data_IF_777630425960
#
_entry.id   IF_777630425960
#
_cell.length_a   1.000
_cell.length_b   1.000
_cell.length_c   1.000
_cell.angle_alpha   90.00
_cell.angle_beta   90.00
_cell.angle_gamma   90.00
#
_symmetry.space_group_name_H-M   'P 1'
#
loop_
_entity.id
_entity.type
_entity.pdbx_description
1 polymer ?
#
# COMPACT_ATOMS: atom_id res chain seq x y z
N UNK A 1 7.44 34.89 -24.39
CA UNK A 1 8.85 33.87 -23.91
C UNK A 1 8.46 33.64 -22.26
N UNK A 2 7.34 32.56 -22.36
CA UNK A 2 6.75 32.32 -21.32
C UNK A 2 6.46 30.82 -21.34
N UNK A 3 6.66 29.83 -22.01
CA UNK A 3 6.13 28.36 -21.85
C UNK A 3 7.59 27.61 -22.21
N UNK A 4 9.06 27.84 -22.03
CA UNK A 4 9.73 26.89 -21.94
C UNK A 4 10.26 26.67 -20.69
N UNK A 5 9.43 27.22 -19.35
CA UNK A 5 9.83 26.46 -18.21
C UNK A 5 9.32 25.82 -17.24
N UNK A 6 8.12 25.40 -18.08
CA UNK A 6 7.44 24.43 -17.52
C UNK A 6 8.19 22.84 -17.67
N UNK A 7 8.73 23.33 -19.03
CA UNK A 7 8.79 21.36 -19.18
C UNK A 7 9.94 21.04 -19.03
N UNK A 8 11.10 22.01 -18.38
CA UNK A 8 12.54 22.03 -17.90
C UNK A 8 12.09 21.17 -16.30
N UNK A 9 10.82 21.28 -15.70
CA UNK A 9 11.03 20.73 -14.61
C UNK A 9 10.23 19.45 -14.41
N UNK A 10 9.79 18.67 -15.53
CA UNK A 10 9.49 17.28 -15.81
C UNK A 10 10.63 16.23 -15.87
N UNK A 11 11.64 17.02 -17.01
CA UNK A 11 12.86 16.36 -16.94
C UNK A 11 13.91 16.22 -16.34
N UNK A 12 13.55 16.21 -14.46
CA UNK A 12 14.71 16.49 -13.63
C UNK A 12 14.18 14.93 -12.74
N UNK A 13 13.17 14.28 -13.31
CA UNK A 13 13.00 13.43 -12.48
C UNK A 13 13.17 12.17 -13.44
N UNK A 14 15.00 11.54 -13.15
CA UNK A 14 14.82 10.45 -14.55
C UNK A 14 13.85 9.12 -14.02
N UNK A 15 13.33 8.98 -14.40
CA UNK A 15 11.90 7.22 -14.96
C UNK A 15 12.54 6.04 -13.63
N UNK A 16 12.20 6.94 -12.27
CA UNK A 16 12.81 6.01 -10.61
C UNK A 16 12.06 4.58 -11.28
N UNK A 17 12.18 3.71 -11.43
CA UNK A 17 12.15 2.19 -11.77
C UNK A 17 10.51 2.15 -10.83
N UNK A 18 9.40 1.85 -11.75
CA UNK A 18 8.13 1.65 -10.63
C UNK A 18 8.14 0.59 -9.87
N UNK A 19 7.84 0.55 -8.47
CA UNK A 19 7.68 -0.61 -7.58
C UNK A 19 6.08 -1.29 -7.72
N UNK A 20 6.32 -2.34 -8.25
CA UNK A 20 5.10 -3.12 -8.28
C UNK A 20 4.60 -4.03 -6.80
N UNK A 21 3.41 -4.43 -6.25
CA UNK A 21 3.01 -4.18 -4.84
C UNK A 21 3.89 -5.85 -4.88
N UNK A 22 4.27 -7.23 -5.54
CA UNK A 22 4.78 -8.20 -4.97
C UNK A 22 6.45 -7.60 -4.79
N UNK A 23 6.89 -6.68 -5.51
CA UNK A 23 8.52 -5.57 -5.25
C UNK A 23 7.98 -5.42 -3.49
N UNK A 24 7.07 -4.44 -3.41
CA UNK A 24 6.72 -4.15 -1.94
C UNK A 24 6.42 -5.07 -0.48
N UNK A 25 5.70 -6.18 -1.16
CA UNK A 25 5.16 -6.60 -0.07
C UNK A 25 5.28 -8.30 -0.24
N UNK A 26 5.80 -8.65 -0.75
CA UNK A 26 5.73 -10.30 -0.95
C UNK A 26 6.66 -11.02 -0.16
N UNK A 27 7.76 -10.59 0.46
CA UNK A 27 8.57 -10.60 1.79
C UNK A 27 7.84 -10.63 3.15
N UNK A 28 6.51 -10.26 3.49
CA UNK A 28 5.45 -9.90 4.30
C UNK A 28 4.77 -11.27 4.76
N UNK A 29 4.84 -11.58 6.13
CA UNK A 29 3.74 -12.98 6.22
C UNK A 29 2.63 -12.58 5.95
N UNK A 30 2.02 -14.20 5.92
CA UNK A 30 0.75 -14.19 5.07
C UNK A 30 0.07 -14.68 6.57
N UNK A 31 -0.46 -13.25 6.68
CA UNK A 31 -1.25 -13.91 7.62
C UNK A 31 -2.98 -13.16 7.12
N UNK A 32 -4.17 -14.23 7.84
CA UNK A 32 -5.34 -14.18 7.86
C UNK A 32 -6.53 -12.51 8.17
N UNK A 33 -7.64 -12.78 7.82
CA UNK A 33 -8.25 -11.74 8.76
C UNK A 33 -7.89 -11.88 10.54
N UNK A 34 -7.90 -11.07 10.96
CA UNK A 34 -7.72 -10.98 12.77
C UNK A 34 -6.38 -11.54 13.12
N UNK A 35 -5.88 -11.63 12.15
CA UNK A 35 -4.07 -12.23 12.90
C UNK A 35 -3.30 -11.26 12.34
N UNK A 36 -1.75 -11.52 12.90
CA UNK A 36 -0.91 -10.43 13.35
C UNK A 36 -0.34 -9.66 14.82
N UNK A 37 0.54 -8.93 14.63
CA UNK A 37 1.10 -8.25 15.75
C UNK A 37 1.27 -7.26 15.57
N UNK A 38 1.63 -6.48 16.40
CA UNK A 38 2.10 -4.81 16.34
C UNK A 38 3.44 -4.95 16.67
N UNK A 39 4.27 -5.68 17.07
CA UNK A 39 4.97 -6.40 16.65
C UNK A 39 5.72 -7.69 16.25
N UNK A 40 6.58 -8.03 15.34
CA UNK A 40 6.75 -9.62 15.42
C UNK A 40 8.24 -9.68 14.51
N UNK A 41 8.71 -10.62 14.53
CA UNK A 41 9.69 -11.42 13.62
C UNK A 41 9.41 -11.13 12.16
N UNK A 42 10.26 -10.88 11.55
CA UNK A 42 10.29 -11.12 9.79
C UNK A 42 10.40 -12.85 9.28
N UNK A 43 9.61 -13.32 8.74
CA UNK A 43 9.43 -14.82 8.75
C UNK A 43 9.74 -15.38 6.98
N UNK A 44 10.07 -14.34 6.36
CA UNK A 44 10.20 -14.58 5.36
C UNK A 44 11.44 -13.81 4.67
N UNK A 45 12.39 -13.81 3.96
CA UNK A 45 13.81 -13.82 3.51
C UNK A 45 13.05 -12.30 2.54
N UNK A 46 14.31 -11.41 2.56
CA UNK A 46 14.09 -10.54 0.78
C UNK A 46 13.84 -11.05 -0.58
N UNK A 47 13.26 -10.30 -0.89
CA UNK A 47 12.85 -11.07 -2.00
C UNK A 47 12.86 -9.40 -3.51
N UNK A 48 13.51 -8.53 -2.83
CA UNK A 48 13.52 -7.53 -3.50
C UNK A 48 14.61 -6.05 -3.17
N UNK A 49 14.80 -5.71 -4.30
CA UNK A 49 15.72 -4.65 -3.58
C UNK A 49 15.04 -3.49 -2.89
N UNK A 50 13.65 -3.20 -2.91
CA UNK A 50 13.13 -2.20 -2.45
C UNK A 50 12.78 -3.03 -0.95
N UNK A 51 12.60 -4.15 -1.34
CA UNK A 51 12.15 -4.95 0.50
C UNK A 51 13.59 -4.57 1.33
N UNK A 52 14.62 -4.69 0.88
CA UNK A 52 16.23 -4.90 1.75
C UNK A 52 16.37 -3.11 2.04
N UNK A 53 15.88 -2.24 1.30
CA UNK A 53 15.76 -0.56 1.37
C UNK A 53 14.93 -0.44 2.43
N UNK A 54 13.76 -0.98 2.19
CA UNK A 54 12.51 -0.38 3.37
C UNK A 54 13.10 -1.33 4.66
N UNK A 55 13.66 -2.68 4.77
CA UNK A 55 14.14 -3.26 5.97
C UNK A 55 15.85 -2.95 6.66
N UNK A 56 16.54 -2.15 5.71
CA UNK A 56 17.48 -1.54 6.35
C UNK A 56 17.87 -1.55 7.57
N UNK A 57 17.01 -0.86 8.17
CA UNK A 57 17.21 -0.16 9.64
C UNK A 57 16.13 -0.90 10.38
N UNK A 58 15.37 -1.84 10.11
CA UNK A 58 14.63 -2.22 10.93
C UNK A 58 14.18 -3.75 11.39
N UNK A 59 14.51 -3.93 12.69
CA UNK A 59 14.93 -5.70 13.23
C UNK A 59 13.97 -6.18 13.59
N UNK A 60 12.87 -5.71 13.52
CA UNK A 60 12.02 -5.79 13.71
C UNK A 60 10.62 -5.34 12.46
N UNK A 61 9.19 -6.36 12.89
CA UNK A 61 8.42 -5.69 11.73
C UNK A 61 7.35 -4.97 12.61
N UNK A 62 6.73 -3.71 12.13
CA UNK A 62 5.80 -3.47 13.06
C UNK A 62 4.38 -2.75 12.17
N UNK A 63 3.20 -3.13 12.64
CA UNK A 63 2.06 -2.15 12.46
C UNK A 63 1.70 -3.39 11.52
N UNK A 64 1.99 -4.68 11.44
CA UNK A 64 1.42 -5.47 10.17
C UNK A 64 0.46 -6.96 11.14
N UNK A 65 -1.24 -6.19 11.20
CA UNK A 65 -2.15 -6.56 12.02
C UNK A 65 -2.93 -6.40 10.83
N UNK A 66 -3.73 -7.49 10.67
CA UNK A 66 -5.27 -7.62 9.61
C UNK A 66 -6.28 -7.37 10.25
N UNK A 67 -6.91 -5.92 9.45
CA UNK A 67 -8.27 -6.15 10.29
C UNK A 67 -9.20 -6.89 9.97
N UNK A 68 -10.32 -7.57 11.52
CA UNK A 68 -10.62 -7.89 11.76
C UNK A 68 -12.24 -7.98 11.28
N UNK A 69 -12.40 -8.77 9.98
CA UNK A 69 -13.57 -8.55 8.99
C UNK A 69 -14.77 -9.31 8.88
N UNK A 70 -16.02 -8.50 8.96
CA UNK A 70 -17.19 -9.07 9.05
C UNK A 70 -17.11 -10.63 8.59
N UNK A 71 -18.09 -11.85 9.12
CA UNK A 71 -18.06 -13.17 8.21
C UNK A 71 -18.70 -12.38 6.59
N UNK A 72 -19.46 -11.75 7.15
CA UNK A 72 -20.35 -11.43 5.25
C UNK A 72 -19.26 -11.01 4.86
N UNK A 73 -18.63 -10.08 4.78
CA UNK A 73 -17.26 -9.12 4.09
C UNK A 73 -16.22 -10.32 3.63
N UNK A 74 -16.17 -11.64 4.66
CA UNK A 74 -15.13 -12.66 4.03
C UNK A 74 -15.76 -13.70 3.29
N UNK A 75 -17.04 -13.88 3.10
CA UNK A 75 -17.70 -14.51 2.13
C UNK A 75 -17.83 -14.06 1.27
N UNK A 76 -17.64 -12.62 0.97
CA UNK A 76 -17.49 -11.65 -0.22
C UNK A 76 -16.25 -12.00 -1.16
N UNK A 77 -15.63 -11.89 -0.29
CA UNK A 77 -13.82 -12.17 -0.31
C UNK A 77 -13.46 -13.54 -0.76
N UNK A 78 -14.24 -14.14 -0.41
CA UNK A 78 -14.08 -15.38 -0.82
C UNK A 78 -14.34 -16.05 -3.06
N UNK A 79 -15.54 -15.24 -2.74
CA UNK A 79 -16.09 -14.97 -4.05
C UNK A 79 -15.08 -14.22 -5.49
N UNK A 80 -14.16 -13.52 -5.16
CA UNK A 80 -13.31 -12.67 -5.67
C UNK A 80 -12.34 -13.30 -6.22
N UNK A 81 -11.68 -14.22 -7.34
CA UNK A 81 -11.06 -14.72 -7.61
C UNK A 81 -9.82 -13.61 -7.03
N UNK A 82 -8.12 -14.18 -7.45
CA UNK A 82 -6.88 -13.48 -7.17
C UNK A 82 -6.76 -12.12 -8.07
N UNK A 83 -6.43 -11.23 -7.93
CA UNK A 83 -6.22 -10.08 -8.74
C UNK A 83 -7.60 -9.54 -9.37
N UNK A 84 -8.92 -9.65 -8.93
CA UNK A 84 -10.08 -9.41 -9.03
C UNK A 84 -10.63 -8.77 -8.75
N UNK A 85 -11.69 -7.94 -8.69
CA UNK A 85 -13.08 -7.21 -7.78
C UNK A 85 -14.17 -7.33 -7.52
N UNK A 86 -15.17 -6.79 -7.65
CA UNK A 86 -16.57 -6.31 -7.19
C UNK A 86 -17.38 -7.15 -8.66
N UNK A 87 -16.53 -7.46 -10.03
CA UNK A 87 -17.10 -7.83 -11.03
C UNK A 87 -17.66 -9.50 -10.77
N UNK A 88 -16.51 -10.25 -9.55
CA UNK A 88 -17.09 -11.34 -9.69
C UNK A 88 -18.62 -11.81 -8.91
N UNK A 89 -18.40 -10.62 -7.60
CA UNK A 89 -19.54 -10.38 -7.05
C UNK A 89 -20.85 -10.62 -7.94
N UNK A 90 -21.65 -11.62 -7.49
CA UNK A 90 -23.44 -11.32 -8.30
C UNK A 90 -23.90 -10.42 -8.17
N UNK A 91 -24.78 -9.71 -8.50
CA UNK A 91 -25.39 -8.32 -8.38
C UNK A 91 -26.15 -8.37 -6.92
N UNK A 92 -26.97 -8.94 -6.55
CA UNK A 92 -27.20 -8.81 -5.43
C UNK A 92 -26.12 -8.96 -4.28
N UNK A 93 -25.32 -9.43 -4.09
CA UNK A 93 -24.03 -8.93 -3.03
C UNK A 93 -23.37 -7.23 -3.36
N UNK A 94 -23.90 -6.82 -4.51
CA UNK A 94 -22.70 -5.38 -4.69
C UNK A 94 -23.37 -4.64 -3.74
N UNK A 95 -24.51 -4.17 -2.83
CA UNK A 95 -24.77 -3.46 -1.94
C UNK A 95 -25.07 -2.12 -2.53
N UNK A 96 -24.69 -0.98 -1.74
CA UNK A 96 -24.81 0.82 -1.75
C UNK A 96 -23.68 0.98 -2.37
N UNK A 97 -22.68 -0.01 -2.72
CA UNK A 97 -21.44 0.68 -3.15
C UNK A 97 -21.51 0.86 -4.91
N UNK A 98 -21.20 2.77 -5.37
CA UNK A 98 -21.03 2.58 -6.71
C UNK A 98 -19.99 2.68 -7.50
N UNK A 99 -18.36 2.34 -6.90
CA UNK A 99 -17.71 2.42 -7.42
C UNK A 99 -17.19 1.38 -7.83
N UNK A 100 -16.86 1.01 -9.52
CA UNK A 100 -16.59 -0.80 -9.72
C UNK A 100 -14.76 -0.94 -9.39
N UNK A 101 -13.80 -0.10 -8.38
CA UNK A 101 -12.86 -0.74 -7.75
C UNK A 101 -13.61 -1.22 -6.39
N UNK A 102 -14.49 -1.00 -5.81
CA UNK A 102 -14.46 -1.44 -4.56
C UNK A 102 -14.71 -3.20 -4.42
N UNK A 103 -14.21 -3.64 -3.42
CA UNK A 103 -14.02 -5.23 -3.44
C UNK A 103 -12.93 -5.58 -4.05
N UNK A 104 -11.72 -4.66 -5.24
CA UNK A 104 -10.86 -4.94 -5.39
C UNK A 104 -9.30 -5.84 -4.59
N UNK A 105 -8.51 -6.81 -5.67
CA UNK A 105 -7.78 -6.96 -4.99
C UNK A 105 -6.54 -6.19 -5.69
N UNK A 106 -5.15 -5.97 -5.02
CA UNK A 106 -4.11 -5.84 -5.81
C UNK A 106 -3.72 -6.94 -6.80
N UNK A 107 -2.83 -6.44 -7.69
CA UNK A 107 -2.29 -7.49 -8.65
C UNK A 107 -0.56 -6.94 -8.52
N UNK A 108 -0.16 -8.41 -8.43
CA UNK A 108 1.21 -8.87 -7.91
C UNK A 108 1.79 -7.78 -8.74
N UNK A 109 2.05 -8.07 -10.01
CA UNK A 109 3.27 -7.18 -11.17
C UNK A 109 2.45 -5.73 -11.53
N UNK A 110 1.96 -5.21 -10.85
CA UNK A 110 1.02 -3.54 -11.04
C UNK A 110 1.42 -2.76 -10.03
N UNK A 111 1.87 -1.62 -10.28
CA UNK A 111 1.87 -0.55 -9.04
C UNK A 111 0.29 -0.59 -8.44
N UNK A 112 0.57 -0.30 -7.26
CA UNK A 112 -0.82 -0.06 -6.19
C UNK A 112 -1.36 0.98 -6.98
N UNK A 113 -3.15 0.92 -6.65
CA UNK A 113 -3.59 2.27 -7.21
C UNK A 113 -3.23 3.35 -5.70
N UNK A 114 -3.55 4.28 -5.18
CA UNK A 114 -3.79 5.33 -4.16
C UNK A 114 -4.01 4.26 -3.03
N UNK A 115 -3.35 4.64 -2.10
CA UNK A 115 -3.37 4.45 -0.69
C UNK A 115 -4.15 5.46 0.11
N UNK A 116 -5.52 5.05 -0.03
CA UNK A 116 -6.45 6.26 0.94
C UNK A 116 -6.38 5.76 2.26
N UNK A 117 -7.41 7.06 2.85
CA UNK A 117 -7.57 6.46 4.54
C UNK A 117 -8.68 5.80 5.20
N UNK A 118 -9.12 4.18 3.98
CA UNK A 118 -9.92 3.44 4.60
C UNK A 118 -9.29 2.35 3.76
N UNK A 119 -7.66 2.60 3.80
CA UNK A 119 -7.00 1.10 3.06
C UNK A 119 -7.69 -0.57 3.85
N UNK A 120 -7.93 -0.27 4.75
CA UNK A 120 -8.33 -1.40 6.01
C UNK A 120 -9.44 -1.70 5.41
N UNK A 121 -10.08 -1.61 4.71
CA UNK A 121 -11.57 -1.26 4.05
C UNK A 121 -12.22 -2.25 3.08
N UNK A 122 -12.65 -3.49 2.98
CA UNK A 122 -12.45 -3.92 1.51
C UNK A 122 -13.20 -3.45 0.19
N UNK A 123 -14.68 -3.21 0.73
CA UNK A 123 -15.82 -2.59 0.35
C UNK A 123 -15.34 -0.86 -0.35
N UNK A 124 -14.19 -0.59 -0.20
CA UNK A 124 -13.44 0.97 -0.25
C UNK A 124 -11.95 0.35 -1.35
N UNK A 125 -12.97 0.31 -2.50
CA UNK A 125 -11.56 0.71 -3.15
C UNK A 125 -11.00 -0.54 -4.09
N UNK A 126 -9.85 -0.64 -4.34
CA UNK A 126 -9.30 -2.07 -4.77
C UNK A 126 -8.16 -1.92 -3.69
N UNK A 127 -7.93 -2.23 -2.42
CA UNK A 127 -7.35 -2.19 -1.51
C UNK A 127 -6.90 -3.69 -0.56
N UNK A 128 -8.15 -4.88 -1.06
CA UNK A 128 -7.33 -6.04 -0.78
C UNK A 128 -6.09 -6.85 -1.06
N UNK A 129 -5.72 -7.97 0.24
CA UNK A 129 -4.66 -8.53 -0.31
C UNK A 129 -4.63 -9.45 -2.03
N UNK A 130 -3.54 -9.62 -2.74
CA UNK A 130 -3.82 -9.76 -3.81
C UNK A 130 -4.17 -11.43 -3.37
N UNK A 131 -3.86 -12.14 -2.21
CA UNK A 131 -4.33 -13.34 -2.78
C UNK A 131 -4.92 -13.81 -1.38
N UNK A 132 -4.99 -13.26 -0.55
CA UNK A 132 -5.69 -13.38 1.03
C UNK A 132 -6.83 -12.81 1.32
N UNK A 133 -8.27 -13.70 2.06
CA UNK A 133 -9.45 -13.11 2.16
C UNK A 133 -9.34 -11.76 3.21
N UNK A 134 -8.57 -10.56 2.75
CA UNK A 134 -8.27 -9.71 3.43
C UNK A 134 -8.05 -8.05 3.19
N UNK A 135 -8.35 -7.18 3.37
CA UNK A 135 -7.86 -6.00 3.06
C UNK A 135 -6.20 -5.89 3.50
N UNK A 136 -5.29 -5.04 3.21
CA UNK A 136 -3.87 -4.86 3.32
C UNK A 136 -3.80 -4.32 4.89
N UNK A 137 -2.74 -4.94 4.90
CA UNK A 137 -2.38 -4.17 6.65
C UNK A 137 -1.78 -2.63 6.80
N UNK A 138 -1.86 -2.20 7.80
CA UNK A 138 -0.93 -0.37 7.76
C UNK A 138 0.41 -1.01 7.45
N UNK A 139 1.21 -1.97 7.62
CA UNK A 139 2.71 -2.36 7.14
C UNK A 139 2.77 -2.51 5.88
N UNK A 140 1.51 -3.04 4.80
CA UNK A 140 2.08 -3.15 3.77
C UNK A 140 1.03 -1.71 3.09
N UNK A 141 0.33 -1.25 3.67
CA UNK A 141 0.60 0.23 2.87
C UNK A 141 1.26 0.88 3.65
N UNK A 142 2.30 1.18 4.25
CA UNK A 142 3.18 1.80 4.60
C UNK A 142 4.18 1.61 3.58
N UNK A 143 4.48 0.41 2.95
CA UNK A 143 5.45 0.20 1.84
C UNK A 143 5.25 0.60 1.06
N UNK A 144 3.86 0.67 0.50
CA UNK A 144 3.64 1.12 -0.98
C UNK A 144 3.25 2.32 -1.19
N UNK A 145 3.82 3.19 0.44
CA UNK A 145 3.80 4.81 0.65
C UNK A 145 5.03 4.94 0.94
N UNK A 146 5.93 4.16 0.21
CA UNK A 146 7.86 4.08 0.62
C UNK A 146 8.23 4.16 1.83
N UNK A 147 7.27 4.32 2.96
CA UNK A 147 7.83 4.29 4.44
C UNK A 147 8.72 3.14 4.95
N UNK A 148 10.21 3.10 5.41
CA UNK A 148 10.65 2.19 5.78
C UNK A 148 10.12 1.53 7.14
N UNK A 149 10.52 0.15 7.47
CA UNK A 149 10.13 -0.26 8.51
C UNK A 149 10.13 0.00 9.33
N UNK A 150 11.47 0.87 9.94
CA UNK A 150 11.87 1.57 11.48
C UNK A 150 10.73 2.70 11.15
N UNK A 151 10.00 2.96 10.84
CA UNK A 151 9.44 3.93 10.53
C UNK A 151 7.93 3.55 11.79
N UNK A 152 7.42 3.88 12.87
CA UNK A 152 6.32 2.85 13.65
C UNK A 152 5.32 3.86 13.81
N UNK A 153 4.10 3.47 13.38
CA UNK A 153 2.57 3.92 13.84
C UNK A 153 1.90 4.05 14.81
N UNK A 154 1.82 4.76 15.51
CA UNK A 154 1.07 4.76 16.63
C UNK A 154 -0.51 5.20 16.72
N UNK A 155 -1.21 4.82 17.66
CA UNK A 155 -2.43 5.42 18.13
C UNK A 155 -3.57 4.17 17.61
N UNK A 156 -5.13 4.57 17.79
CA UNK A 156 -6.15 3.77 16.96
C UNK A 156 -5.45 3.34 15.53
N UNK A 157 -6.12 2.30 15.17
CA UNK A 157 -6.41 1.65 13.64
C UNK A 157 -6.93 2.93 13.06
N UNK A 158 -7.87 3.46 13.09
CA UNK A 158 -8.27 4.20 12.53
C UNK A 158 -7.25 5.85 12.48
N UNK A 159 -6.59 6.33 13.75
CA UNK A 159 -5.64 7.41 13.34
C UNK A 159 -4.20 6.36 12.19
N UNK A 160 -4.07 5.66 12.79
CA UNK A 160 -2.70 4.91 11.51
C UNK A 160 -3.32 4.78 10.40
N UNK A 161 -4.16 4.44 9.84
CA UNK A 161 -4.80 4.71 8.76
C UNK A 161 -4.97 6.38 8.04
N UNK A 162 -5.62 7.02 8.56
CA UNK A 162 -5.61 8.30 8.49
C UNK A 162 -4.04 9.21 7.64
N UNK A 163 -2.88 8.51 9.00
CA UNK A 163 -1.49 8.61 9.00
C UNK A 163 -0.86 8.37 7.77
N UNK A 164 -1.03 7.41 7.06
CA UNK A 164 -0.33 6.76 5.82
C UNK A 164 -1.25 6.77 4.69
N UNK A 165 -2.41 7.20 5.09
CA UNK A 165 -3.57 7.22 4.00
C UNK A 165 -3.36 8.60 2.95
N UNK A 166 -3.08 9.83 4.21
CA UNK A 166 -2.90 11.38 3.97
C UNK A 166 -1.35 11.86 3.89
N UNK A 167 -0.39 10.55 4.18
CA UNK A 167 0.84 10.95 3.95
C UNK A 167 1.29 11.40 2.43
N UNK A 168 2.74 12.24 2.29
CA UNK A 168 3.74 12.16 1.02
C UNK A 168 4.16 11.04 1.15
N UNK A 169 4.46 10.18 0.35
CA UNK A 169 5.30 9.17 -0.10
C UNK A 169 6.68 9.84 0.91
N UNK A 170 7.56 9.09 1.37
CA UNK A 170 8.87 9.69 1.79
C UNK A 170 9.54 9.76 0.98
N UNK A 171 10.08 8.63 -0.48
CA UNK A 171 10.53 8.92 -1.21
C UNK A 171 10.27 9.82 -2.30
N UNK A 172 9.39 10.22 -2.90
CA UNK A 172 8.68 11.56 -3.38
C UNK A 172 9.44 12.63 -2.75
N UNK A 173 8.85 13.11 -1.53
CA UNK A 173 9.20 14.15 -0.87
C UNK A 173 10.68 14.08 -0.95
N UNK A 174 11.58 12.63 -0.59
CA UNK A 174 13.19 12.95 -0.96
C UNK A 174 13.59 13.34 -2.75
N UNK A 175 13.08 12.71 -3.69
CA UNK A 175 13.45 13.07 -4.57
C UNK A 175 12.88 14.91 -4.76
N UNK A 176 12.06 15.17 -4.40
CA UNK A 176 11.67 16.76 -4.43
C UNK A 176 12.56 17.59 -3.25
N UNK A 177 12.96 16.97 -2.52
CA UNK A 177 13.59 17.54 -1.66
C UNK A 177 15.04 18.23 -2.11
N UNK A 178 15.73 16.72 -2.79
CA UNK A 178 17.12 17.20 -3.80
C UNK A 178 17.34 17.88 -5.06
N UNK A 179 15.71 17.72 -5.39
CA UNK A 179 15.36 18.87 -6.85
C UNK A 179 15.52 20.55 -6.13
N UNK A 180 15.11 20.89 -5.03
CA UNK A 180 14.87 22.23 -4.49
C UNK A 180 16.22 22.46 -4.20
N UNK A 181 17.30 21.49 -3.25
CA UNK A 181 18.38 22.23 -2.74
C UNK A 181 19.11 21.91 -3.95
N UNK A 182 19.29 21.19 -5.37
CA UNK A 182 19.98 21.78 -6.49
C UNK A 182 19.72 23.29 -6.80
N UNK A 183 18.46 23.16 -7.26
CA UNK A 183 18.09 24.83 -7.65
C UNK A 183 18.54 26.27 -6.97
N UNK A 184 18.95 25.55 -5.48
CA UNK A 184 19.37 26.51 -4.38
C UNK A 184 20.87 26.34 -4.48
N UNK A 185 21.47 26.04 -4.88
CA UNK A 185 23.14 25.87 -4.86
C UNK A 185 23.23 26.50 -6.93
N UNK A 186 22.48 26.74 -7.07
CA UNK A 186 22.73 27.74 -8.47
C UNK A 186 23.11 29.38 -8.01
#
# INVERSE_FOLDING_TARGET
MGLLILVLIFDLLEPSQSVSVQEAISDLAYIHSNEGAFESDYLNPIQSNYQALMRKNSPKLYNHQATNHSQSALEKLKLINKEQGKECLPKNLHGKQQFKSTWGRLSWNKISPTIDTRFDTPSNGTNSHPELHRSITPREAARIQSFSDDYIFYGNKTSVCKQIGNAVPPLLALALGKAILKSLRK
#
